data_IF_104305657890
#
_entry.id   IF_104305657890
#
_cell.length_a   1.000
_cell.length_b   1.000
_cell.length_c   1.000
_cell.angle_alpha   90.00
_cell.angle_beta   90.00
_cell.angle_gamma   90.00
#
_symmetry.space_group_name_H-M   'P 1'
#
loop_
_entity.id
_entity.type
_entity.pdbx_description
1 polymer ?
#
# COMPACT_ATOMS: atom_id res chain seq x y z
N UNK A 1 10.92 -9.58 -29.92
CA UNK A 1 10.76 -8.06 -29.19
C UNK A 1 10.56 -8.35 -27.77
N UNK A 2 11.20 -7.79 -27.28
CA UNK A 2 11.46 -8.13 -25.51
C UNK A 2 10.13 -7.78 -24.98
N UNK A 3 9.44 -8.14 -24.11
CA UNK A 3 8.37 -8.12 -23.29
C UNK A 3 9.33 -6.75 -22.44
N UNK A 4 7.65 -6.05 -22.38
CA UNK A 4 8.08 -5.14 -21.05
C UNK A 4 8.57 -5.93 -20.03
N UNK A 5 9.57 -5.39 -18.86
CA UNK A 5 10.01 -5.80 -17.43
C UNK A 5 9.04 -6.25 -16.82
N UNK A 6 7.68 -5.08 -17.18
CA UNK A 6 6.61 -5.26 -16.17
C UNK A 6 5.61 -5.67 -17.16
N UNK A 7 4.45 -6.49 -16.65
CA UNK A 7 3.14 -6.24 -17.24
C UNK A 7 2.49 -5.45 -15.90
N UNK A 8 1.43 -4.40 -16.90
CA UNK A 8 -0.05 -3.88 -16.47
C UNK A 8 -0.49 -4.63 -15.60
N UNK A 9 -0.92 -4.91 -14.39
CA UNK A 9 -2.16 -5.55 -13.50
C UNK A 9 -3.26 -5.19 -14.29
N UNK A 10 -3.84 -6.24 -13.99
CA UNK A 10 -5.74 -6.28 -14.91
C UNK A 10 -6.33 -5.30 -14.45
N UNK A 11 -7.16 -4.35 -14.43
CA UNK A 11 -8.18 -3.72 -13.47
C UNK A 11 -9.25 -3.08 -14.18
N UNK A 12 -10.14 -2.55 -14.37
CA UNK A 12 -11.33 -1.31 -14.70
C UNK A 12 -10.84 0.13 -14.87
N UNK A 13 -10.00 -0.01 -14.11
CA UNK A 13 -9.60 1.68 -13.90
C UNK A 13 -10.08 2.34 -12.17
N UNK A 14 -10.83 1.11 -11.51
CA UNK A 14 -11.02 1.16 -10.34
C UNK A 14 -10.34 0.22 -9.66
N UNK A 15 -10.85 -0.89 -10.09
CA UNK A 15 -10.28 -1.89 -8.79
C UNK A 15 -9.75 -2.99 -9.42
N UNK A 16 -8.45 -3.68 -8.68
CA UNK A 16 -7.96 -4.72 -9.15
C UNK A 16 -8.73 -5.68 -9.64
N UNK A 17 -8.61 -6.30 -10.66
CA UNK A 17 -9.13 -7.85 -11.35
C UNK A 17 -9.13 -9.13 -10.53
N UNK A 18 -7.56 -9.30 -9.93
CA UNK A 18 -7.65 -10.16 -9.16
C UNK A 18 -8.40 -10.10 -7.43
N UNK A 19 -7.99 -8.95 -6.65
CA UNK A 19 -7.82 -9.08 -5.18
C UNK A 19 -8.76 -7.90 -5.11
N UNK A 20 -9.84 -7.68 -6.09
CA UNK A 20 -10.63 -6.25 -5.69
C UNK A 20 -10.39 -5.03 -4.97
N UNK A 21 -9.19 -5.19 -4.52
CA UNK A 21 -8.52 -3.82 -4.12
C UNK A 21 -8.17 -2.81 -5.08
N UNK A 22 -8.40 -1.39 -4.48
CA UNK A 22 -8.05 -0.08 -5.82
C UNK A 22 -7.62 -0.48 -6.30
N UNK A 23 -6.96 -0.11 -7.37
CA UNK A 23 -6.83 0.01 -9.06
C UNK A 23 -5.80 1.04 -8.75
N UNK A 24 -4.84 1.27 -9.37
CA UNK A 24 -3.38 2.82 -9.01
C UNK A 24 -4.70 3.74 -9.53
N UNK A 25 -5.23 3.87 -10.87
CA UNK A 25 -6.11 5.18 -11.00
C UNK A 25 -7.02 5.94 -9.85
N UNK A 26 -7.83 5.16 -9.17
CA UNK A 26 -8.67 5.58 -8.13
C UNK A 26 -7.85 5.68 -6.92
N UNK A 27 -6.77 4.71 -7.00
CA UNK A 27 -6.10 4.89 -5.42
C UNK A 27 -5.50 6.55 -5.47
N UNK A 28 -4.87 6.86 -6.34
CA UNK A 28 -4.05 7.82 -6.49
C UNK A 28 -4.81 9.29 -6.62
N UNK A 29 -6.30 9.14 -7.00
CA UNK A 29 -7.55 9.81 -7.20
C UNK A 29 -7.85 10.30 -5.69
N UNK A 30 -7.65 8.73 -5.18
CA UNK A 30 -8.68 9.03 -3.96
C UNK A 30 -7.27 10.05 -2.56
N UNK A 31 -5.79 9.34 -2.62
CA UNK A 31 -5.03 9.55 -2.03
C UNK A 31 -4.65 11.27 -2.33
N UNK A 32 -5.03 11.81 -3.63
CA UNK A 32 -5.34 13.18 -3.48
C UNK A 32 -6.27 13.93 -3.01
N UNK A 33 -7.08 13.36 -2.72
CA UNK A 33 -8.38 13.82 -1.94
C UNK A 33 -7.81 13.96 -0.29
N UNK A 34 -7.39 12.85 -0.28
CA UNK A 34 -6.71 12.78 1.53
C UNK A 34 -5.85 13.91 1.77
N UNK A 35 -4.94 14.02 0.63
CA UNK A 35 -3.56 14.88 1.14
C UNK A 35 -4.23 16.34 1.39
N UNK A 36 -5.49 16.61 0.45
CA UNK A 36 -5.87 17.84 0.59
C UNK A 36 -6.61 18.28 2.18
N UNK A 37 -7.38 16.99 2.26
CA UNK A 37 -7.59 17.42 3.91
C UNK A 37 -6.68 17.67 4.81
N UNK A 38 -5.10 16.89 4.49
CA UNK A 38 -4.57 16.66 5.43
C UNK A 38 -3.73 18.29 5.39
N UNK A 39 -3.69 18.91 4.29
CA UNK A 39 -2.93 19.99 3.97
C UNK A 39 -4.02 21.84 4.87
N UNK A 40 -5.27 20.70 4.70
CA UNK A 40 -6.37 22.00 5.08
C UNK A 40 -6.52 21.76 6.99
N UNK A 41 -6.50 20.80 7.55
CA UNK A 41 -7.08 20.25 8.70
C UNK A 41 -5.97 19.40 9.31
N UNK A 42 -5.98 19.12 10.62
CA UNK A 42 -4.31 18.63 11.01
C UNK A 42 -4.35 16.85 11.14
N UNK A 43 -5.18 16.51 10.35
CA UNK A 43 -5.25 15.15 10.33
C UNK A 43 -3.67 14.07 9.64
N UNK A 44 -3.49 13.27 10.69
CA UNK A 44 -1.87 12.70 10.43
C UNK A 44 -2.57 11.88 9.38
N UNK A 45 -1.28 11.36 8.14
CA UNK A 45 -1.47 10.43 7.15
C UNK A 45 -0.36 9.75 7.28
N UNK A 46 -0.32 8.49 7.36
CA UNK A 46 0.75 7.96 6.58
C UNK A 46 0.86 6.97 5.22
N UNK A 47 1.68 7.07 4.17
CA UNK A 47 1.53 6.02 3.34
C UNK A 47 2.44 5.12 3.36
N UNK A 48 1.84 3.83 3.09
CA UNK A 48 2.85 2.54 3.03
C UNK A 48 3.12 1.67 1.76
N UNK A 49 4.15 1.91 1.44
CA UNK A 49 4.47 0.45 0.26
C UNK A 49 5.13 -0.29 1.15
N UNK A 50 3.74 -1.93 0.41
CA UNK A 50 4.08 -3.24 0.82
C UNK A 50 4.61 -4.13 -0.84
N UNK A 51 5.57 -4.69 -0.29
CA UNK A 51 6.05 -5.90 -1.21
C UNK A 51 6.07 -7.26 -0.91
N UNK A 52 5.45 -8.02 -1.83
CA UNK A 52 5.88 -9.34 -1.26
C UNK A 52 6.69 -10.05 -2.18
N UNK A 53 7.24 -11.36 -1.49
CA UNK A 53 8.54 -11.84 -2.56
C UNK A 53 7.99 -12.05 -4.08
N UNK A 54 8.87 -11.65 -4.88
CA UNK A 54 8.33 -12.22 -6.55
C UNK A 54 8.04 -13.87 -6.55
N UNK A 55 8.11 -14.64 -5.45
CA UNK A 55 7.99 -15.68 -5.83
C UNK A 55 6.17 -16.22 -5.43
N UNK A 56 5.90 -15.33 -4.60
CA UNK A 56 4.44 -15.32 -4.36
C UNK A 56 3.88 -15.92 -5.39
N UNK A 57 2.98 -16.70 -4.90
CA UNK A 57 1.56 -17.24 -5.80
C UNK A 57 0.82 -16.58 -5.80
N UNK A 58 -0.11 -16.75 -6.91
CA UNK A 58 -1.19 -15.93 -7.38
C UNK A 58 -2.43 -16.52 -5.85
N UNK A 59 -2.35 -17.54 -4.98
CA UNK A 59 -3.25 -17.63 -4.22
C UNK A 59 -2.88 -16.81 -2.64
N UNK A 60 -1.25 -16.85 -2.76
CA UNK A 60 -0.67 -15.88 -2.04
C UNK A 60 -0.87 -14.35 -1.84
N UNK A 61 -0.84 -13.72 -3.66
CA UNK A 61 -1.61 -12.93 -3.23
C UNK A 61 -2.89 -12.20 -2.88
N UNK A 62 -3.82 -13.36 -3.06
CA UNK A 62 -5.40 -13.07 -3.20
C UNK A 62 -5.22 -13.05 -1.50
N UNK A 63 -4.75 -14.01 -0.90
CA UNK A 63 -4.72 -14.30 0.61
C UNK A 63 -4.27 -12.94 1.80
N UNK A 64 -3.09 -12.30 0.66
CA UNK A 64 -2.72 -11.19 1.17
C UNK A 64 -3.66 -10.15 2.02
N UNK A 65 -4.13 -9.82 0.24
CA UNK A 65 -5.35 -9.40 -0.53
C UNK A 65 -6.06 -9.31 1.00
N UNK A 66 -6.58 -9.94 1.46
CA UNK A 66 -7.79 -10.65 2.27
C UNK A 66 -7.51 -9.82 3.38
N UNK A 67 -5.88 -10.26 4.10
CA UNK A 67 -5.43 -9.83 5.15
C UNK A 67 -5.40 -8.17 5.39
N UNK A 68 -4.91 -7.96 4.31
CA UNK A 68 -4.75 -6.34 4.39
C UNK A 68 -6.35 -5.35 4.43
N UNK A 69 -7.46 -6.38 3.99
CA UNK A 69 -8.68 -5.44 3.87
C UNK A 69 -8.76 -6.02 5.30
N UNK A 70 -9.06 -7.35 6.23
CA UNK A 70 -9.58 -7.89 7.02
C UNK A 70 -8.83 -6.46 8.23
N UNK A 71 -7.47 -6.00 8.20
CA UNK A 71 -7.01 -5.46 9.41
C UNK A 71 -7.18 -3.95 9.47
N UNK A 72 -7.22 -3.74 7.97
CA UNK A 72 -7.51 -1.91 7.35
C UNK A 72 -9.08 -1.46 8.01
N UNK A 73 -9.15 -0.27 8.36
CA UNK A 73 -10.55 0.49 8.58
C UNK A 73 -10.92 0.93 7.63
N UNK A 74 -12.31 1.54 7.33
CA UNK A 74 -12.59 1.56 6.64
C UNK A 74 -12.44 3.19 5.80
N UNK A 75 -12.09 3.72 6.84
CA UNK A 75 -11.51 4.97 5.98
C UNK A 75 -9.72 4.95 5.59
N UNK A 76 -8.84 3.70 5.60
CA UNK A 76 -7.82 3.26 4.95
C UNK A 76 -8.38 3.14 3.47
N UNK A 77 -6.96 3.58 2.99
CA UNK A 77 -6.94 3.30 1.27
C UNK A 77 -6.60 2.20 0.91
N UNK A 78 -6.55 0.82 0.57
CA UNK A 78 -5.82 -0.32 0.20
C UNK A 78 -6.39 -0.90 -1.39
N UNK A 79 -4.34 -0.21 -1.95
CA UNK A 79 -4.75 -0.40 -3.63
C UNK A 79 -3.55 -1.75 -3.98
N UNK A 80 -3.42 -2.59 -4.73
CA UNK A 80 -2.38 -3.14 -5.08
C UNK A 80 -2.30 -2.28 -6.47
N UNK A 81 -0.77 -2.27 -6.45
CA UNK A 81 0.26 -1.40 -7.17
C UNK A 81 1.19 -1.68 -8.10
N UNK A 82 0.57 -3.06 -7.95
CA UNK A 82 1.84 -3.90 -8.95
C UNK A 82 1.75 -5.16 -9.08
N UNK A 83 2.39 -6.21 -9.46
CA UNK A 83 2.04 -7.48 -9.41
C UNK A 83 1.84 -8.23 -7.78
N UNK A 84 3.00 -7.62 -7.04
CA UNK A 84 3.67 -8.35 -5.86
C UNK A 84 3.55 -7.03 -4.85
N UNK A 85 2.91 -5.89 -5.37
CA UNK A 85 3.23 -4.57 -4.82
C UNK A 85 1.93 -3.68 -4.01
N UNK A 86 1.71 -3.26 -2.76
CA UNK A 86 0.50 -2.84 -2.41
C UNK A 86 0.78 -1.67 -1.98
N UNK A 87 -0.21 -1.07 -1.67
CA UNK A 87 -0.23 0.52 -1.38
C UNK A 87 -1.25 1.11 -0.45
N UNK A 88 -0.85 1.56 0.93
CA UNK A 88 -1.74 1.79 1.98
C UNK A 88 -1.93 2.94 1.87
N UNK A 89 -2.93 3.70 2.56
CA UNK A 89 -2.74 5.29 3.09
C UNK A 89 -3.69 5.42 3.78
N UNK A 90 -3.21 5.18 5.41
CA UNK A 90 -3.97 4.67 6.29
C UNK A 90 -3.34 6.42 7.60
N UNK A 91 -4.58 7.05 8.43
CA UNK A 91 -4.89 8.02 9.29
C UNK A 91 -4.08 6.99 10.57
N UNK A 92 -3.13 8.28 10.90
CA UNK A 92 -2.90 8.36 12.00
C UNK A 92 -0.58 8.47 11.59
N UNK A 93 -0.71 7.94 12.99
CA UNK A 93 1.28 8.48 12.92
C UNK A 93 1.96 7.08 12.88
N UNK A 94 3.12 7.08 12.84
CA UNK A 94 4.00 5.99 12.35
C UNK A 94 3.81 4.67 13.55
N UNK A 95 3.47 5.19 14.73
CA UNK A 95 2.98 4.30 15.71
C UNK A 95 1.51 3.42 14.93
N UNK A 96 0.79 4.16 14.42
CA UNK A 96 -0.35 3.11 13.63
C UNK A 96 -0.39 2.37 12.92
N UNK A 97 1.20 2.75 11.90
CA UNK A 97 1.32 2.07 11.05
C UNK A 97 2.57 1.06 11.46
N UNK A 98 2.97 0.99 12.47
CA UNK A 98 3.07 -0.02 13.67
C UNK A 98 2.49 -1.20 14.00
N UNK A 99 2.41 -0.70 14.71
CA UNK A 99 0.32 -1.70 14.99
C UNK A 99 -0.09 -2.10 13.85
N UNK A 100 -0.43 -1.69 12.93
CA UNK A 100 -1.03 -2.14 11.39
C UNK A 100 0.00 -3.42 11.00
N UNK A 101 0.87 -2.97 10.87
CA UNK A 101 2.34 -4.03 10.57
C UNK A 101 2.06 -5.73 11.24
N UNK A 102 2.10 -5.16 12.38
CA UNK A 102 1.99 -5.82 13.68
C UNK A 102 0.98 -6.61 13.79
N UNK A 103 0.19 -6.47 13.28
CA UNK A 103 -1.82 -7.24 13.27
C UNK A 103 -1.30 -7.92 11.91
N UNK A 104 -1.18 -7.84 10.98
CA UNK A 104 -0.21 -8.68 9.60
C UNK A 104 -0.21 -9.89 10.05
N UNK A 105 -1.42 -10.67 9.75
CA UNK A 105 -0.81 -12.62 9.78
C UNK A 105 -0.83 -13.27 8.97
N UNK A 106 0.34 -13.41 8.08
CA UNK A 106 1.00 -13.64 7.25
C UNK A 106 2.53 -14.31 7.17
N UNK A 107 2.43 -15.93 6.85
CA UNK A 107 3.38 -16.76 6.93
C UNK A 107 4.44 -16.28 5.96
N UNK A 108 4.61 -15.41 5.15
CA UNK A 108 5.42 -15.31 3.77
C UNK A 108 6.23 -13.66 4.25
N UNK A 109 7.30 -14.01 4.72
CA UNK A 109 7.69 -12.28 5.11
C UNK A 109 7.92 -11.12 3.86
N UNK A 110 7.12 -10.10 4.06
CA UNK A 110 6.65 -8.58 3.59
C UNK A 110 7.76 -7.76 3.91
N UNK A 111 8.27 -6.79 2.66
CA UNK A 111 8.52 -5.66 2.45
C UNK A 111 7.97 -4.88 3.06
N UNK A 112 8.21 -3.42 3.42
CA UNK A 112 7.34 -2.47 3.80
C UNK A 112 8.48 -0.93 3.62
N UNK A 113 7.94 0.29 3.60
CA UNK A 113 8.47 1.61 3.46
C UNK A 113 7.27 2.62 4.13
N UNK A 114 7.26 3.65 4.64
CA UNK A 114 6.20 4.21 4.83
C UNK A 114 6.73 5.75 5.53
N UNK A 115 5.87 6.82 5.28
CA UNK A 115 6.40 8.09 5.46
C UNK A 115 4.76 8.72 5.37
N UNK A 116 4.91 10.10 6.57
CA UNK A 116 4.22 10.62 6.29
C UNK A 116 4.11 11.65 5.30
N UNK A 117 3.04 12.71 5.05
CA UNK A 117 3.11 14.11 4.21
C UNK A 117 3.88 15.02 4.73
N UNK A 118 4.70 15.89 4.04
CA UNK A 118 5.06 17.13 4.52
C UNK A 118 4.11 18.12 4.30
N UNK A 119 4.35 19.21 4.95
CA UNK A 119 3.30 20.42 4.99
C UNK A 119 3.85 20.97 2.93
N UNK A 120 2.62 21.49 2.46
CA UNK A 120 2.67 21.21 0.73
C UNK A 120 2.58 20.20 -0.07
N UNK A 121 3.14 19.09 0.73
CA UNK A 121 3.13 18.06 -0.49
C UNK A 121 1.92 17.59 -1.17
N UNK A 122 2.50 17.16 -2.53
CA UNK A 122 1.49 17.20 -3.66
C UNK A 122 1.77 15.13 -3.64
N UNK A 123 0.68 14.64 -4.21
CA UNK A 123 0.70 13.34 -4.21
C UNK A 123 2.39 12.47 -5.18
N UNK A 124 2.14 12.98 -6.18
CA UNK A 124 3.79 12.57 -6.68
C UNK A 124 5.06 12.72 -5.88
N UNK A 125 5.25 13.73 -5.55
CA UNK A 125 6.47 14.47 -4.14
C UNK A 125 6.48 12.98 -3.36
N UNK A 126 5.20 12.64 -2.46
CA UNK A 126 4.86 11.86 -1.53
C UNK A 126 5.40 10.35 -2.34
N UNK A 127 4.74 9.97 -3.00
CA UNK A 127 5.26 8.62 -3.79
C UNK A 127 6.83 8.84 -4.07
N UNK A 128 7.34 9.64 -4.84
CA UNK A 128 8.63 10.05 -5.22
C UNK A 128 9.37 9.10 -3.47
N UNK A 129 8.91 10.36 -3.03
CA UNK A 129 10.02 10.00 -1.63
C UNK A 129 9.99 8.92 -1.03
N UNK A 130 8.64 7.89 -0.70
CA UNK A 130 8.00 6.44 -0.33
C UNK A 130 9.10 6.04 -1.77
N UNK A 131 9.20 5.90 -2.45
CA UNK A 131 9.94 5.11 -3.38
C UNK A 131 11.41 4.93 -3.17
N UNK A 132 11.95 6.25 -2.46
CA UNK A 132 13.57 6.14 -2.07
C UNK A 132 13.84 5.59 -0.99
N UNK A 133 12.08 5.38 0.15
CA UNK A 133 12.84 4.72 1.06
C UNK A 133 13.42 3.27 0.96
N UNK A 134 14.10 2.81 2.01
CA UNK A 134 14.72 1.60 1.48
C UNK A 134 13.80 0.33 2.29
N UNK A 135 13.29 -0.48 1.88
CA UNK A 135 12.26 -1.42 2.73
C UNK A 135 12.91 -2.37 3.48
N UNK A 136 11.91 -2.15 4.42
CA UNK A 136 12.09 -2.85 6.28
C UNK A 136 11.30 -4.49 5.58
N UNK A 137 12.15 -5.29 6.16
CA UNK A 137 11.69 -7.23 6.07
C UNK A 137 10.73 -7.09 7.73
N UNK A 138 9.49 -7.38 7.19
CA UNK A 138 8.94 -8.08 8.55
C UNK A 138 8.48 -9.42 8.77
N UNK A 139 8.80 -10.16 9.41
CA UNK A 139 8.24 -11.39 9.50
C UNK A 139 6.89 -11.73 10.72
N UNK A 140 6.23 -11.84 10.15
CA UNK A 140 5.05 -12.09 11.10
C UNK A 140 4.79 -13.89 11.13
N UNK A 141 6.14 -14.14 11.54
CA UNK A 141 5.81 -15.63 12.08
C UNK A 141 5.69 -15.61 13.64
N UNK A 142 4.80 -16.81 14.10
CA UNK A 142 4.52 -17.21 15.42
C UNK A 142 5.50 -17.92 15.43
N UNK A 143 6.08 -17.61 16.82
CA UNK A 143 6.70 -18.76 17.47
C UNK A 143 5.69 -19.53 18.05
#
# INVERSE_FOLDING_TARGET
>A
MEKPIFEPISHDGRHDSLTNLLAPPLYYEEMARELARFQRSAIELCAIRLELPATSTVDEIVAFADVLSNSARAEDLIARTGEFEFALLVRGDLSVVEKFIGRIDFAIEIAYACAAPKAGEITLELLNRLDQIELTRATTTFA
#
